data_IF_090534948081
#
_entry.id   IF_090534948081
#
_cell.length_a   1.000
_cell.length_b   1.000
_cell.length_c   1.000
_cell.angle_alpha   90.00
_cell.angle_beta   90.00
_cell.angle_gamma   90.00
#
_symmetry.space_group_name_H-M   'P 1'
#
loop_
_entity.id
_entity.type
_entity.pdbx_description
1 polymer ?
#
# COMPACT_ATOMS: atom_id res chain seq x y z
N UNK A 1 10.93 31.39 -5.40
CA UNK A 1 10.23 30.59 -6.26
C UNK A 1 11.00 30.36 -7.26
N UNK A 2 12.41 31.31 -8.02
CA UNK A 2 13.33 30.70 -8.56
C UNK A 2 14.13 28.76 -8.24
N UNK A 3 14.24 28.71 -7.01
CA UNK A 3 15.07 27.98 -6.39
C UNK A 3 13.40 26.39 -6.60
N UNK A 4 12.74 26.72 -5.97
CA UNK A 4 11.42 25.39 -6.22
C UNK A 4 10.93 25.45 -7.74
N UNK A 5 11.13 26.15 -8.64
CA UNK A 5 10.81 26.22 -9.67
C UNK A 5 12.50 25.13 -10.39
N UNK A 6 13.42 25.77 -10.33
CA UNK A 6 14.62 24.75 -10.66
C UNK A 6 14.57 23.50 -10.24
N UNK A 7 14.27 22.32 -8.99
CA UNK A 7 13.71 21.47 -8.50
C UNK A 7 12.97 21.12 -9.27
N UNK A 8 11.72 21.20 -9.43
CA UNK A 8 10.65 20.75 -10.31
C UNK A 8 11.12 20.50 -11.66
N UNK A 9 12.41 21.14 -12.47
CA UNK A 9 12.58 21.02 -13.83
C UNK A 9 13.93 19.74 -13.67
N UNK A 10 14.12 19.11 -12.67
CA UNK A 10 16.13 18.18 -12.61
C UNK A 10 14.84 17.27 -11.54
N UNK A 11 13.76 17.42 -10.99
CA UNK A 11 12.53 16.35 -10.30
C UNK A 11 12.29 14.88 -11.85
N UNK A 12 12.80 13.95 -11.49
CA UNK A 12 12.43 12.87 -11.88
C UNK A 12 11.52 11.92 -11.60
N UNK A 13 10.93 10.74 -12.15
CA UNK A 13 9.92 9.78 -11.59
C UNK A 13 10.59 8.75 -10.51
N UNK A 14 11.88 8.80 -10.48
CA UNK A 14 13.24 7.96 -9.56
C UNK A 14 12.63 8.47 -8.47
N UNK A 15 12.85 9.67 -8.82
CA UNK A 15 13.51 10.56 -7.37
C UNK A 15 11.56 10.43 -6.70
N UNK A 16 10.45 10.59 -7.54
CA UNK A 16 8.99 10.83 -6.36
C UNK A 16 9.13 9.34 -6.43
N UNK A 17 9.63 8.67 -6.90
CA UNK A 17 9.52 6.46 -6.47
C UNK A 17 10.08 6.89 -5.41
N UNK A 18 11.01 7.07 -5.00
CA UNK A 18 12.07 7.26 -3.84
C UNK A 18 11.28 7.94 -2.44
N UNK A 19 10.59 8.80 -2.86
CA UNK A 19 10.24 9.63 -2.16
C UNK A 19 8.62 9.49 -1.49
N UNK A 20 7.61 9.00 -2.48
CA UNK A 20 6.41 8.12 -2.10
C UNK A 20 6.49 6.72 -1.92
N UNK A 21 7.27 6.26 -3.08
CA UNK A 21 6.89 4.72 -3.53
C UNK A 21 6.18 4.59 -4.76
N UNK A 22 6.83 3.27 -5.07
CA UNK A 22 5.58 2.64 -6.73
C UNK A 22 4.64 3.08 -6.67
N UNK A 23 3.86 2.41 -5.85
CA UNK A 23 2.09 2.45 -5.39
C UNK A 23 1.29 3.71 -5.76
N UNK A 24 2.33 4.56 -4.52
CA UNK A 24 1.87 5.81 -4.21
C UNK A 24 2.06 7.08 -5.74
N UNK A 25 2.87 6.81 -6.63
CA UNK A 25 3.61 7.57 -7.74
C UNK A 25 2.61 7.12 -8.74
N UNK A 26 2.29 5.52 -9.12
CA UNK A 26 1.25 5.18 -10.27
C UNK A 26 -0.40 5.30 -9.47
N UNK A 27 -0.75 5.67 -8.67
CA UNK A 27 -2.16 6.36 -7.88
C UNK A 27 -2.09 8.04 -8.33
N UNK A 28 -1.38 8.69 -7.95
CA UNK A 28 -0.70 10.17 -8.14
C UNK A 28 -0.82 10.61 -9.92
N UNK A 29 -0.38 9.66 -10.26
CA UNK A 29 -0.53 10.02 -12.19
C UNK A 29 -1.93 10.05 -12.89
N UNK A 30 -2.52 9.39 -11.62
CA UNK A 30 -4.20 9.43 -12.11
C UNK A 30 -5.21 10.62 -12.13
N UNK A 31 -4.19 10.71 -10.90
CA UNK A 31 -5.34 12.39 -10.27
C UNK A 31 -4.25 13.73 -10.89
N UNK A 32 -3.49 13.52 -11.12
CA UNK A 32 -2.32 14.76 -12.19
C UNK A 32 -4.04 15.77 -12.44
N UNK A 33 -4.74 15.23 -13.61
CA UNK A 33 -5.64 15.80 -13.81
C UNK A 33 -7.13 16.55 -12.92
N UNK A 34 -6.78 16.22 -11.70
CA UNK A 34 -8.02 16.25 -10.72
C UNK A 34 -6.90 17.58 -9.56
N UNK A 35 -5.91 18.19 -10.26
CA UNK A 35 -5.30 19.33 -9.44
C UNK A 35 -5.87 20.49 -10.11
N UNK A 36 -6.40 21.24 -9.32
CA UNK A 36 -7.19 22.77 -9.87
C UNK A 36 -6.05 23.66 -9.19
N UNK A 37 -6.02 24.77 -9.72
CA UNK A 37 -5.64 26.28 -9.00
C UNK A 37 -4.33 25.99 -8.88
N UNK A 38 -3.60 25.51 -9.37
CA UNK A 38 -2.44 25.20 -8.93
C UNK A 38 -0.84 26.99 -8.69
N UNK A 39 -0.90 26.99 -7.37
CA UNK A 39 -0.34 28.16 -7.27
C UNK A 39 0.65 27.74 -6.27
N UNK A 40 1.73 28.98 -6.28
CA UNK A 40 3.05 29.18 -5.49
C UNK A 40 2.87 29.77 -4.26
N UNK A 41 2.64 29.48 -3.21
CA UNK A 41 2.72 30.41 -1.84
C UNK A 41 4.28 31.39 -1.49
N UNK A 42 3.82 32.56 -0.72
CA UNK A 42 5.20 33.44 -0.76
C UNK A 42 6.60 32.36 0.06
N UNK A 43 5.96 31.30 0.92
CA UNK A 43 7.56 30.61 1.53
C UNK A 43 7.54 29.39 0.64
N UNK A 44 7.31 29.65 -0.93
CA UNK A 44 7.80 28.68 -1.73
C UNK A 44 7.38 27.51 -1.97
N UNK A 45 6.44 26.84 -1.08
CA UNK A 45 5.32 25.70 -1.35
C UNK A 45 4.59 25.67 -2.88
N UNK A 46 4.24 24.94 -3.12
CA UNK A 46 3.31 24.49 -4.49
C UNK A 46 2.03 23.87 -3.36
N UNK A 47 0.51 24.77 -3.68
CA UNK A 47 0.04 24.50 -3.46
C UNK A 47 -1.59 24.65 -4.24
N UNK A 48 -2.38 23.14 -4.44
CA UNK A 48 -3.19 23.31 -4.98
C UNK A 48 -4.72 22.89 -3.98
N UNK A 49 -5.90 22.87 -4.93
CA UNK A 49 -6.84 21.78 -4.53
C UNK A 49 -6.57 20.72 -5.34
N UNK A 50 -7.29 19.73 -4.38
CA UNK A 50 -6.94 18.06 -5.76
C UNK A 50 -8.40 17.53 -5.57
N UNK A 51 -9.10 17.16 -6.26
CA UNK A 51 -10.48 16.78 -6.55
C UNK A 51 -10.22 14.84 -6.48
N UNK A 52 -10.61 14.43 -5.00
CA UNK A 52 -10.58 13.25 -4.87
C UNK A 52 -12.07 12.65 -4.36
N UNK A 53 -11.90 11.77 -3.26
CA UNK A 53 -13.64 11.61 -2.96
C UNK A 53 -14.13 12.63 -2.36
N UNK A 54 -13.06 13.54 -1.70
CA UNK A 54 -13.95 15.01 -1.50
C UNK A 54 -12.82 15.52 -2.23
N UNK A 55 -12.68 17.44 -1.78
CA UNK A 55 -11.77 18.18 -2.23
C UNK A 55 -10.43 18.78 -1.55
N UNK A 56 -9.38 18.27 -1.78
CA UNK A 56 -8.62 18.28 -0.81
C UNK A 56 -7.34 19.37 -0.96
N UNK A 57 -7.20 20.12 0.04
CA UNK A 57 -6.25 21.11 0.27
C UNK A 57 -4.86 20.68 0.28
N UNK A 58 -3.93 20.91 -0.84
CA UNK A 58 -2.97 20.10 -0.49
C UNK A 58 -1.52 21.39 -0.70
N UNK A 59 -0.12 21.08 -0.39
CA UNK A 59 0.72 22.33 -0.30
C UNK A 59 1.89 20.68 -0.31
N UNK A 60 3.04 21.05 -1.12
CA UNK A 60 4.20 20.65 -0.78
C UNK A 60 5.81 21.84 -1.15
N UNK A 61 6.52 21.24 -0.67
CA UNK A 61 7.97 21.99 -0.16
C UNK A 61 9.20 21.33 -0.64
N UNK A 62 9.15 21.82 -1.61
CA UNK A 62 10.77 21.17 -2.47
C UNK A 62 12.23 21.80 -2.29
N UNK A 63 12.77 21.38 -1.30
CA UNK A 63 13.99 22.40 -0.94
C UNK A 63 15.47 21.54 -2.17
N UNK A 64 15.93 22.52 -1.95
CA UNK A 64 17.00 22.12 -2.78
C UNK A 64 17.99 20.59 -1.78
N UNK A 65 17.86 21.40 -1.09
CA UNK A 65 18.84 20.18 -0.05
C UNK A 65 17.94 19.96 1.26
N UNK A 66 17.80 18.86 1.77
CA UNK A 66 16.88 18.32 2.69
C UNK A 66 15.10 16.96 2.29
N UNK A 67 14.63 16.79 2.90
CA UNK A 67 13.95 15.81 2.40
C UNK A 67 12.54 16.66 2.04
N UNK A 68 11.74 16.25 1.50
CA UNK A 68 10.69 17.23 0.66
C UNK A 68 8.87 17.02 1.61
N UNK A 69 8.88 18.16 2.01
CA UNK A 69 7.68 18.19 3.43
C UNK A 69 6.52 18.61 2.17
N UNK A 70 5.60 18.02 3.26
CA UNK A 70 4.02 17.98 2.63
C UNK A 70 2.93 17.81 3.16
N UNK A 71 1.88 18.49 3.14
CA UNK A 71 0.55 18.42 3.89
C UNK A 71 -0.68 18.90 2.87
N UNK A 72 -1.88 17.71 3.46
CA UNK A 72 -2.72 17.58 2.47
C UNK A 72 -3.95 17.11 3.63
N UNK A 73 -5.26 17.73 3.35
CA UNK A 73 -6.38 17.33 3.91
C UNK A 73 -6.84 16.17 3.51
N UNK A 74 -6.31 15.50 3.15
CA UNK A 74 -7.06 14.03 3.30
C UNK A 74 -6.83 13.08 4.44
N UNK A 75 -7.50 12.26 4.72
CA UNK A 75 -6.92 11.55 5.79
C UNK A 75 -6.29 10.00 5.51
N UNK A 76 -5.07 10.43 4.90
CA UNK A 76 -3.91 9.52 4.22
C UNK A 76 -2.90 9.81 5.66
N UNK A 77 -2.59 8.81 6.87
CA UNK A 77 -1.66 9.06 7.78
C UNK A 77 -0.64 7.90 7.72
N UNK A 78 -0.21 7.57 6.56
CA UNK A 78 0.93 6.12 6.40
C UNK A 78 2.49 6.51 6.39
N UNK A 79 2.84 7.84 6.80
CA UNK A 79 3.95 8.27 7.22
C UNK A 79 4.46 8.40 5.85
N UNK A 80 4.84 9.19 5.32
CA UNK A 80 5.33 10.04 3.94
C UNK A 80 3.84 10.39 3.06
N UNK A 81 4.59 11.18 1.83
CA UNK A 81 3.38 12.03 1.19
C UNK A 81 2.02 10.58 0.67
N UNK A 82 0.83 11.44 0.60
CA UNK A 82 0.24 10.99 -0.30
C UNK A 82 -0.26 10.86 -1.52
N UNK A 83 -1.12 10.06 -2.30
CA UNK A 83 -1.29 10.06 -3.38
C UNK A 83 -1.19 11.45 -4.11
N UNK A 84 -2.48 12.90 -3.49
CA UNK A 84 -2.23 13.78 -3.80
C UNK A 84 -1.11 15.01 -3.91
N UNK A 85 -0.03 14.76 -2.68
CA UNK A 85 0.79 15.64 -2.91
C UNK A 85 1.85 15.04 -3.68
N UNK A 86 1.94 13.94 -4.68
CA UNK A 86 2.45 13.38 -5.46
C UNK A 86 1.49 13.76 -6.51
N UNK A 87 0.43 14.03 -7.07
CA UNK A 87 0.17 14.64 -8.12
C UNK A 87 0.14 16.00 -8.06
N UNK A 88 0.44 16.85 -7.02
CA UNK A 88 0.60 18.39 -7.58
C UNK A 88 2.20 18.17 -7.47
N UNK A 89 3.13 17.65 -7.35
CA UNK A 89 4.37 17.89 -7.67
C UNK A 89 4.28 17.52 -9.11
N UNK A 90 3.61 16.48 -9.23
CA UNK A 90 3.26 15.97 -11.20
C UNK A 90 2.49 17.45 -12.29
N UNK A 91 1.99 17.78 -11.16
CA UNK A 91 1.00 19.04 -12.01
C UNK A 91 1.66 19.96 -12.39
N UNK A 92 2.64 20.34 -11.15
CA UNK A 92 3.60 21.44 -10.72
C UNK A 92 4.55 21.54 -12.21
N UNK A 93 5.44 20.34 -12.00
CA UNK A 93 6.62 19.76 -13.54
C UNK A 93 5.87 19.85 -14.97
N UNK A 94 4.59 19.19 -14.70
CA UNK A 94 4.04 19.55 -16.23
C UNK A 94 3.49 20.96 -16.23
N UNK A 95 3.24 22.17 -16.26
CA UNK A 95 3.03 22.98 -15.81
C UNK A 95 4.53 23.54 -16.68
N UNK A 96 5.23 23.44 -15.67
CA UNK A 96 6.34 24.21 -15.97
C UNK A 96 7.32 23.63 -17.46
N UNK A 97 7.04 22.18 -17.46
CA UNK A 97 7.32 21.53 -18.69
C UNK A 97 6.76 21.99 -19.81
N UNK A 98 5.13 22.47 -19.86
CA UNK A 98 4.73 23.20 -20.88
C UNK A 98 5.12 24.67 -21.05
N UNK A 99 6.06 25.07 -20.41
CA UNK A 99 6.37 26.53 -20.20
C UNK A 99 5.22 27.64 -19.36
N UNK A 100 4.79 26.75 -18.47
CA UNK A 100 2.99 27.93 -18.20
C UNK A 100 4.34 28.26 -16.72
N UNK A 101 4.29 29.11 -16.38
CA UNK A 101 4.31 29.50 -14.77
C UNK A 101 3.45 28.62 -14.09
N UNK A 102 3.68 28.84 -13.03
CA UNK A 102 3.01 28.66 -11.02
C UNK A 102 2.51 29.89 -10.64
N UNK A 103 1.33 30.51 -10.96
CA UNK A 103 1.05 31.81 -10.56
C UNK A 103 1.16 31.72 -9.28
N UNK A 104 1.51 32.74 -8.09
CA UNK A 104 1.17 33.09 -6.89
C UNK A 104 0.28 32.78 -6.42
N UNK A 105 -0.09 32.49 -5.22
CA UNK A 105 -1.09 32.04 -4.52
C UNK A 105 -2.00 33.80 -4.24
N UNK A 106 -3.56 33.33 -4.69
CA UNK A 106 -3.93 34.73 -4.20
C UNK A 106 -4.46 34.56 -2.79
N UNK A 107 -3.97 35.65 -2.22
CA UNK A 107 -4.51 35.79 -0.61
C UNK A 107 -5.89 35.81 -0.55
N UNK A 108 -6.91 36.41 -1.37
CA UNK A 108 -7.94 36.63 -1.33
C UNK A 108 -8.59 35.47 -1.66
N UNK A 109 -8.11 33.95 -2.48
CA UNK A 109 -8.95 33.01 -2.37
C UNK A 109 -9.12 32.04 -1.54
N UNK A 110 -10.35 31.16 -2.10
CA UNK A 110 -10.54 29.85 -1.27
C UNK A 110 -9.73 29.05 -0.86
N UNK A 111 -8.54 28.79 -1.81
CA UNK A 111 -7.31 28.08 -1.36
C UNK A 111 -6.77 28.82 -0.28
N UNK A 112 -5.89 30.01 -0.18
CA UNK A 112 -5.57 30.41 1.12
C UNK A 112 -6.56 30.76 1.94
N UNK A 113 -7.61 30.83 2.13
CA UNK A 113 -8.48 31.07 3.00
C UNK A 113 -8.37 29.17 4.09
N UNK A 114 -8.52 28.19 3.05
CA UNK A 114 -8.53 27.26 3.55
C UNK A 114 -6.67 26.48 4.15
N UNK A 115 -5.76 26.92 3.61
CA UNK A 115 -4.52 26.72 3.79
C UNK A 115 -4.05 27.55 5.09
N UNK A 116 -4.41 28.76 5.53
CA UNK A 116 -4.76 29.43 7.00
C UNK A 116 -5.28 29.04 8.04
N UNK A 117 -6.70 28.33 7.63
CA UNK A 117 -6.98 27.36 8.55
C UNK A 117 -6.66 26.08 8.96
N UNK A 118 -5.92 25.03 8.03
CA UNK A 118 -5.76 23.96 8.40
C UNK A 118 -4.35 24.50 9.09
N UNK A 119 -3.25 25.43 8.61
CA UNK A 119 -2.15 25.23 8.98
C UNK A 119 -2.20 25.82 10.66
N UNK A 120 -3.21 27.24 11.36
CA UNK A 120 -4.09 27.31 12.34
C UNK A 120 -4.11 25.98 13.38
N UNK A 121 -4.57 25.22 12.94
CA UNK A 121 -5.28 23.76 13.50
C UNK A 121 -3.97 22.65 13.94
N UNK A 122 -3.15 22.80 12.89
CA UNK A 122 -1.27 22.48 12.79
C UNK A 122 -0.53 22.77 14.53
N UNK A 123 -0.53 24.64 14.33
CA UNK A 123 0.24 25.24 15.61
C UNK A 123 -0.92 24.67 16.87
N UNK A 124 -1.83 24.77 17.12
CA UNK A 124 -3.05 24.41 18.34
C UNK A 124 -3.17 23.08 18.93
N UNK A 125 -2.60 22.02 17.55
CA UNK A 125 -2.64 20.20 17.99
C UNK A 125 -0.74 20.66 18.84
N UNK A 126 0.11 21.01 18.68
CA UNK A 126 1.08 20.80 18.84
C UNK A 126 1.28 22.02 20.52
N UNK A 127 0.58 23.13 20.47
CA UNK A 127 0.45 23.03 21.80
C UNK A 127 -0.29 22.87 22.85
N UNK A 128 -1.47 21.34 22.89
CA UNK A 128 -1.79 20.92 23.52
C UNK A 128 -1.24 19.59 23.57
N UNK A 129 -0.43 18.92 23.16
CA UNK A 129 0.94 18.35 23.77
C UNK A 129 1.76 19.07 24.21
N UNK A 130 2.19 20.16 24.50
CA UNK A 130 3.21 20.71 25.48
C UNK A 130 2.46 20.96 26.80
N UNK A 131 1.28 20.71 27.18
CA UNK A 131 0.98 21.00 28.74
C UNK A 131 0.24 19.66 29.68
N UNK A 132 1.05 18.79 29.62
CA UNK A 132 0.83 17.45 30.24
C UNK A 132 2.24 17.08 30.63
N UNK A 133 2.62 17.85 31.75
CA UNK A 133 3.38 16.83 33.22
C UNK A 133 4.73 17.86 33.50
N UNK A 134 3.88 18.62 34.07
CA UNK A 134 4.68 19.22 35.06
C UNK A 134 4.58 18.80 36.71
N UNK A 135 5.37 18.01 37.04
CA UNK A 135 5.36 18.01 38.52
C UNK A 135 6.90 17.78 39.19
N UNK A 136 7.63 18.65 39.88
CA UNK A 136 8.52 19.26 40.54
C UNK A 136 8.84 17.98 41.65
N UNK A 137 10.57 17.54 40.85
CA UNK A 137 11.26 16.94 41.98
C UNK A 137 12.63 18.30 42.37
N UNK A 138 12.76 18.26 43.28
CA UNK A 138 14.41 19.25 43.50
C UNK A 138 14.83 18.42 43.71
N UNK A 139 16.40 18.31 43.09
CA UNK A 139 17.94 18.21 44.11
C UNK A 139 19.05 17.65 43.32
N UNK A 140 19.88 19.37 43.99
CA UNK A 140 21.68 18.61 43.96
C UNK A 140 22.16 18.65 42.53
N UNK A 141 23.38 19.47 42.85
CA UNK A 141 24.38 19.79 41.80
C UNK A 141 25.52 18.73 41.95
N UNK A 142 26.15 18.29 40.93
CA UNK A 142 27.58 17.49 41.11
C UNK A 142 28.61 17.60 39.77
N UNK A 143 29.16 18.25 39.68
CA UNK A 143 30.48 18.48 38.87
C UNK A 143 31.04 17.41 38.87
N UNK A 144 32.09 16.47 38.01
CA UNK A 144 33.31 17.03 37.51
C UNK A 144 33.79 15.86 36.33
N UNK A 145 34.32 16.31 35.16
CA UNK A 145 35.95 15.72 34.32
C UNK A 145 35.85 14.03 33.93
N UNK A 146 35.69 14.49 32.46
CA UNK A 146 37.38 13.63 32.01
C UNK A 146 37.84 12.13 32.37
N UNK A 147 37.33 11.22 31.60
CA UNK A 147 38.99 10.62 30.56
C UNK A 147 38.39 9.51 29.33
N UNK A 148 38.94 9.37 28.70
CA UNK A 148 39.32 8.61 27.80
C UNK A 148 39.38 7.31 27.46
N UNK A 149 39.04 6.81 26.76
CA UNK A 149 39.71 5.30 26.04
C UNK A 149 39.01 3.93 26.84
N UNK A 150 38.12 2.80 25.98
CA UNK A 150 38.67 1.91 26.07
C UNK A 150 37.33 1.08 25.18
N UNK A 151 37.61 0.15 24.06
CA UNK A 151 36.55 -0.54 23.44
C UNK A 151 36.54 -1.49 24.40
N UNK A 152 34.98 -1.97 24.41
CA UNK A 152 33.94 -3.01 25.60
C UNK A 152 33.00 -3.09 25.04
N UNK A 153 32.47 -4.42 24.07
CA UNK A 153 31.79 -5.00 23.57
C UNK A 153 30.89 -5.15 24.59
N UNK A 154 29.02 -4.41 24.91
CA UNK A 154 28.72 -4.55 25.51
C UNK A 154 27.18 -5.33 24.99
N UNK A 155 26.79 -6.59 25.28
CA UNK A 155 25.46 -6.87 25.22
C UNK A 155 24.39 -6.40 25.86
N UNK A 156 23.98 -6.57 24.78
CA UNK A 156 22.31 -5.80 24.70
C UNK A 156 21.22 -6.00 25.76
N UNK A 157 20.98 -5.14 26.99
CA UNK A 157 19.95 -5.53 27.99
C UNK A 157 19.16 -5.64 27.17
N UNK A 158 17.46 -6.04 27.94
CA UNK A 158 16.52 -6.21 27.42
C UNK A 158 15.76 -4.54 27.83
N UNK A 159 14.85 -4.08 26.69
CA UNK A 159 14.19 -3.06 26.74
C UNK A 159 13.01 -3.43 27.87
N UNK A 160 12.67 -2.14 28.45
CA UNK A 160 11.37 -2.09 29.71
C UNK A 160 10.35 -2.40 29.16
N UNK A 161 10.10 -3.77 29.34
CA UNK A 161 8.82 -4.01 29.43
C UNK A 161 7.13 -3.59 29.66
N UNK A 162 6.52 -3.34 28.97
CA UNK A 162 4.99 -2.49 29.03
C UNK A 162 4.55 -3.88 30.80
N UNK A 163 4.41 -3.24 31.76
CA UNK A 163 4.03 -3.57 33.16
C UNK A 163 2.71 -3.72 33.31
N UNK A 164 2.09 -3.93 32.21
CA UNK A 164 1.09 -4.22 32.22
C UNK A 164 0.17 -5.62 31.55
N UNK A 165 0.77 -6.04 30.64
CA UNK A 165 0.65 -7.29 29.89
C UNK A 165 1.52 -8.87 30.57
N UNK A 166 2.60 -8.44 31.59
CA UNK A 166 2.86 -9.48 32.24
C UNK A 166 1.94 -9.64 33.48
N UNK A 167 0.89 -9.17 34.24
CA UNK A 167 0.04 -9.04 35.38
C UNK A 167 -0.75 -10.33 34.64
N UNK A 168 -1.49 -10.28 33.62
CA UNK A 168 -2.52 -11.05 32.85
C UNK A 168 -2.28 -12.18 32.83
N UNK A 169 -1.30 -12.49 31.89
CA UNK A 169 -0.40 -14.03 31.64
C UNK A 169 0.05 -14.87 33.02
N UNK A 170 0.81 -13.75 33.88
CA UNK A 170 1.24 -14.51 35.59
C UNK A 170 -0.34 -14.95 36.17
N UNK A 171 -1.41 -14.09 35.97
CA UNK A 171 -2.67 -14.37 36.86
C UNK A 171 -2.85 -15.65 35.95
N UNK A 172 -3.15 -15.80 34.46
CA UNK A 172 -4.04 -16.58 33.75
C UNK A 172 -3.03 -18.20 34.21
N UNK A 173 -1.34 -18.30 34.16
CA UNK A 173 -0.69 -19.10 34.17
C UNK A 173 -1.06 -19.81 35.55
N UNK A 174 -1.67 -19.02 36.93
CA UNK A 174 -1.44 -19.66 37.73
C UNK A 174 -2.96 -20.30 37.95
N UNK A 175 -4.05 -19.76 37.57
CA UNK A 175 -5.27 -20.63 37.80
C UNK A 175 -5.52 -21.90 37.38
N UNK A 176 -5.99 -22.73 38.23
CA UNK A 176 -6.72 -23.80 38.17
C UNK A 176 -7.43 -24.00 37.15
N UNK A 177 -7.72 -25.51 36.48
CA UNK A 177 -8.42 -25.70 34.92
C UNK A 177 -10.13 -25.31 35.57
N UNK A 178 -10.81 -25.25 36.84
CA UNK A 178 -11.86 -25.57 36.96
C UNK A 178 -12.15 -23.90 37.32
N UNK A 179 -11.18 -23.14 37.88
CA UNK A 179 -11.04 -21.57 38.30
C UNK A 179 -11.18 -20.90 36.80
N UNK A 180 -10.41 -21.58 35.34
CA UNK A 180 -10.44 -20.71 34.62
C UNK A 180 -11.65 -21.21 33.69
N UNK A 181 -12.06 -22.46 34.33
CA UNK A 181 -13.38 -22.94 33.31
C UNK A 181 -14.84 -21.76 34.10
N UNK A 182 -14.66 -21.45 34.82
CA UNK A 182 -15.65 -20.41 35.80
C UNK A 182 -15.31 -19.14 35.43
N UNK A 183 -14.43 -18.86 35.00
CA UNK A 183 -13.89 -17.31 34.39
C UNK A 183 -14.61 -17.33 33.00
N UNK A 184 -13.94 -18.28 32.00
CA UNK A 184 -14.33 -18.04 30.70
C UNK A 184 -16.23 -18.20 30.57
N UNK A 185 -16.82 -18.83 31.53
CA UNK A 185 -18.09 -19.28 31.57
C UNK A 185 -18.93 -17.67 32.35
N UNK A 186 -18.34 -17.06 32.83
CA UNK A 186 -18.53 -15.70 33.67
C UNK A 186 -18.33 -14.18 32.46
N UNK A 187 -16.87 -14.57 31.66
CA UNK A 187 -16.80 -13.61 30.47
C UNK A 187 -17.90 -13.80 29.31
N UNK A 188 -18.67 -15.38 29.08
CA UNK A 188 -19.14 -15.74 27.98
C UNK A 188 -20.34 -15.37 28.37
N UNK A 189 -21.01 -15.39 29.39
CA UNK A 189 -22.17 -14.76 29.87
C UNK A 189 -22.46 -12.99 29.72
N UNK A 190 -20.98 -12.64 29.77
CA UNK A 190 -21.10 -11.12 29.63
C UNK A 190 -21.31 -10.76 28.66
N UNK A 191 -19.92 -11.12 27.87
CA UNK A 191 -19.85 -10.65 26.44
C UNK A 191 -19.92 -11.85 25.24
N UNK A 192 -21.23 -11.30 24.74
CA UNK A 192 -21.60 -12.35 23.55
C UNK A 192 -20.20 -12.80 22.60
N UNK A 193 -19.26 -11.98 22.22
CA UNK A 193 -18.36 -12.06 21.84
C UNK A 193 -17.33 -13.57 22.27
N UNK A 194 -17.28 -13.23 23.55
CA UNK A 194 -16.38 -14.19 24.06
C UNK A 194 -17.13 -15.59 24.30
N UNK A 195 -18.94 -15.67 24.63
CA UNK A 195 -19.46 -16.70 23.97
C UNK A 195 -19.36 -17.16 22.63
N UNK A 196 -19.41 -16.77 21.55
CA UNK A 196 -18.78 -16.68 20.20
C UNK A 196 -17.81 -17.57 19.98
N UNK A 197 -17.26 -16.92 20.05
CA UNK A 197 -15.32 -17.19 19.65
C UNK A 197 -14.99 -18.85 20.76
N UNK A 198 -15.74 -19.12 21.62
CA UNK A 198 -15.64 -20.52 22.80
C UNK A 198 -16.57 -21.47 21.88
N UNK A 199 -17.85 -21.32 21.09
CA UNK A 199 -18.57 -21.83 20.49
C UNK A 199 -17.77 -22.22 19.28
N UNK A 200 -17.13 -21.66 18.11
CA UNK A 200 -16.20 -21.46 17.28
C UNK A 200 -15.42 -22.04 17.57
N UNK A 201 -14.23 -22.18 18.59
CA UNK A 201 -13.05 -23.11 18.69
C UNK A 201 -13.53 -24.83 19.35
N UNK A 202 -15.07 -24.73 20.16
CA UNK A 202 -15.11 -26.17 20.13
C UNK A 202 -16.11 -26.26 18.54
N UNK A 203 -16.60 -25.88 17.83
CA UNK A 203 -16.89 -26.32 16.78
C UNK A 203 -15.56 -26.91 15.64
N UNK A 204 -14.74 -26.44 15.43
CA UNK A 204 -13.25 -26.28 14.96
C UNK A 204 -12.42 -27.68 15.58
N UNK A 205 -12.63 -27.68 16.65
CA UNK A 205 -12.07 -28.51 17.20
C UNK A 205 -12.66 -30.40 17.31
N UNK A 206 -13.58 -29.95 16.72
CA UNK A 206 -15.00 -31.48 17.04
C UNK A 206 -15.03 -31.64 15.11
N UNK A 207 -14.24 -30.87 14.54
CA UNK A 207 -14.00 -31.11 12.63
C UNK A 207 -15.36 -30.96 12.07
N UNK A 208 -15.92 -29.80 12.90
CA UNK A 208 -17.27 -28.57 12.27
C UNK A 208 -16.43 -27.60 11.24
N UNK A 209 -15.53 -27.83 10.99
CA UNK A 209 -14.80 -26.38 10.15
C UNK A 209 -16.21 -26.00 8.61
N UNK A 210 -16.99 -26.65 8.02
CA UNK A 210 -17.89 -26.21 6.85
C UNK A 210 -19.17 -25.10 7.80
N UNK A 211 -19.23 -25.78 9.15
CA UNK A 211 -20.10 -24.98 9.21
C UNK A 211 -19.62 -23.57 9.99
N UNK A 212 -18.19 -23.30 10.64
CA UNK A 212 -17.44 -22.12 10.73
C UNK A 212 -17.27 -21.49 9.52
N UNK A 213 -17.19 -22.39 8.44
CA UNK A 213 -16.66 -21.62 6.90
C UNK A 213 -18.26 -20.61 6.42
N UNK A 214 -19.26 -21.40 6.52
CA UNK A 214 -20.51 -21.09 6.27
C UNK A 214 -20.72 -19.42 7.20
N UNK A 215 -20.15 -19.74 8.67
CA UNK A 215 -20.75 -18.30 9.44
C UNK A 215 -19.90 -17.32 8.84
N UNK A 216 -18.48 -17.53 8.60
CA UNK A 216 -17.78 -16.18 8.33
C UNK A 216 -18.00 -15.87 6.79
N UNK A 217 -18.36 -17.14 6.08
CA UNK A 217 -19.34 -16.23 4.92
C UNK A 217 -19.88 -15.15 4.82
N UNK A 218 -21.02 -15.60 5.62
CA UNK A 218 -22.16 -14.99 6.20
C UNK A 218 -21.73 -13.24 6.63
N UNK A 219 -20.52 -13.27 7.92
CA UNK A 219 -20.24 -12.78 8.23
C UNK A 219 -19.39 -11.81 7.13
N UNK A 220 -18.36 -12.17 6.57
CA UNK A 220 -17.74 -11.43 4.91
C UNK A 220 -18.79 -10.26 4.31
N UNK A 221 -19.71 -11.36 3.85
CA UNK A 221 -21.09 -10.29 3.23
C UNK A 221 -21.21 -9.22 4.22
N UNK A 222 -21.55 -9.23 5.45
CA UNK A 222 -22.20 -8.50 6.77
C UNK A 222 -21.33 -7.17 6.69
N UNK A 223 -20.43 -7.37 6.95
CA UNK A 223 -19.33 -6.61 7.25
C UNK A 223 -19.29 -6.06 5.98
N UNK A 224 -19.05 -6.87 4.69
CA UNK A 224 -18.73 -5.64 3.52
C UNK A 224 -19.88 -4.91 2.79
N UNK A 225 -21.04 -5.10 3.08
CA UNK A 225 -22.19 -4.14 3.32
C UNK A 225 -22.37 -2.86 4.37
N UNK A 226 -21.43 -3.06 5.31
CA UNK A 226 -21.13 -2.14 6.29
C UNK A 226 -20.94 -0.67 5.69
N UNK A 227 -21.39 0.58 6.63
CA UNK A 227 -20.43 1.76 5.75
C UNK A 227 -19.09 1.89 6.39
N UNK A 228 -18.49 2.47 5.43
CA UNK A 228 -17.17 2.66 5.84
C UNK A 228 -16.67 4.33 5.73
N UNK A 229 -17.12 4.86 6.99
CA UNK A 229 -16.72 6.59 6.36
C UNK A 229 -16.07 6.80 7.96
N UNK A 230 -15.29 7.93 7.59
CA UNK A 230 -14.76 9.02 8.78
C UNK A 230 -15.03 10.20 8.81
N UNK A 231 -15.76 10.87 9.37
CA UNK A 231 -16.26 12.69 9.78
C UNK A 231 -14.73 13.53 10.55
N UNK A 232 -13.52 13.36 10.15
CA UNK A 232 -12.43 13.80 10.91
C UNK A 232 -12.98 15.02 11.82
N UNK A 233 -13.87 16.31 11.06
CA UNK A 233 -14.08 17.68 12.16
C UNK A 233 -15.44 17.16 12.83
N UNK A 234 -16.11 15.90 12.64
CA UNK A 234 -17.04 15.97 13.79
C UNK A 234 -16.38 14.56 15.11
N UNK A 235 -15.40 14.01 14.73
CA UNK A 235 -14.97 12.81 15.37
C UNK A 235 -15.78 11.94 15.41
N UNK A 236 -16.79 11.22 14.06
CA UNK A 236 -17.50 10.41 14.39
C UNK A 236 -17.10 9.75 13.23
N UNK A 237 -17.24 8.16 13.24
CA UNK A 237 -16.37 7.38 12.46
C UNK A 237 -17.44 6.11 12.68
N UNK A 238 -17.79 5.27 11.53
CA UNK A 238 -18.17 3.67 11.18
C UNK A 238 -17.67 3.03 10.33
N UNK A 239 -16.95 2.25 10.96
CA UNK A 239 -16.06 1.42 10.21
C UNK A 239 -16.28 -0.37 11.29
N UNK A 240 -16.20 -1.34 9.91
CA UNK A 240 -16.37 -2.14 9.85
C UNK A 240 -14.95 -3.39 10.58
N UNK A 241 -15.70 -4.11 11.53
CA UNK A 241 -14.36 -4.32 12.15
C UNK A 241 -14.31 -6.19 11.72
N UNK A 242 -13.45 -5.75 11.42
CA UNK A 242 -12.62 -7.59 11.21
C UNK A 242 -11.89 -8.30 12.02
N UNK A 243 -11.58 -7.54 12.83
CA UNK A 243 -10.50 -8.26 13.79
C UNK A 243 -11.33 -9.92 14.03
N UNK A 244 -12.29 -10.04 14.50
CA UNK A 244 -13.27 -11.39 14.42
C UNK A 244 -12.75 -12.47 13.19
N UNK A 245 -13.07 -12.12 12.49
CA UNK A 245 -13.02 -12.48 10.79
C UNK A 245 -11.47 -13.23 10.81
N UNK A 246 -10.39 -11.76 10.85
CA UNK A 246 -8.80 -12.77 10.60
C UNK A 246 -8.34 -13.24 12.02
N UNK A 247 -9.30 -13.64 13.15
CA UNK A 247 -8.54 -14.23 13.98
C UNK A 247 -9.47 -15.46 13.86
N UNK A 248 -10.18 -16.03 12.90
CA UNK A 248 -10.87 -17.56 12.68
C UNK A 248 -10.41 -17.78 11.63
N UNK A 249 -10.01 -16.98 10.26
CA UNK A 249 -9.17 -17.17 9.00
C UNK A 249 -7.88 -17.78 9.47
N UNK A 250 -7.85 -17.44 10.90
CA UNK A 250 -6.16 -17.40 11.49
C UNK A 250 -6.19 -18.93 12.32
N UNK A 251 -7.35 -19.46 12.85
CA UNK A 251 -7.80 -20.43 13.79
C UNK A 251 -7.83 -21.39 12.63
N UNK A 252 -8.67 -21.32 11.33
CA UNK A 252 -9.25 -22.53 10.47
C UNK A 252 -7.60 -22.83 9.82
N UNK A 253 -6.85 -21.83 9.27
CA UNK A 253 -5.43 -22.14 8.94
C UNK A 253 -4.50 -23.27 9.94
N UNK A 254 -4.71 -22.40 11.22
CA UNK A 254 -3.89 -23.62 12.50
C UNK A 254 -4.52 -24.99 12.35
N UNK A 255 -5.85 -24.42 12.07
CA UNK A 255 -6.39 -26.20 12.25
C UNK A 255 -6.33 -27.08 11.03
N UNK A 256 -5.46 -26.98 10.14
CA UNK A 256 -5.01 -27.36 9.18
C UNK A 256 -6.52 -27.39 7.84
N UNK A 257 -7.18 -26.36 7.69
CA UNK A 257 -7.98 -26.01 6.40
C UNK A 257 -7.98 -24.76 5.75
N UNK A 258 -6.71 -24.98 4.96
CA UNK A 258 -6.30 -23.88 4.25
C UNK A 258 -7.03 -23.95 3.05
N UNK A 259 -7.51 -24.70 2.15
CA UNK A 259 -8.53 -24.84 1.10
C UNK A 259 -9.72 -23.64 1.69
N UNK A 260 -10.66 -23.64 3.00
CA UNK A 260 -11.82 -23.06 3.42
C UNK A 260 -11.45 -21.31 3.58
N UNK A 261 -9.88 -21.12 3.96
CA UNK A 261 -9.28 -19.66 4.06
C UNK A 261 -9.54 -19.30 2.33
N UNK A 262 -8.88 -20.17 1.57
CA UNK A 262 -8.77 -19.58 0.44
C UNK A 262 -10.13 -19.26 -0.47
N UNK A 263 -11.14 -20.17 0.10
CA UNK A 263 -12.34 -19.92 -0.59
C UNK A 263 -13.05 -18.62 0.24
N UNK A 264 -12.94 -18.47 1.46
CA UNK A 264 -13.13 -16.99 2.26
C UNK A 264 -12.60 -15.95 1.70
N UNK A 265 -10.64 -16.39 1.60
CA UNK A 265 -10.30 -15.00 1.28
C UNK A 265 -10.46 -14.74 -0.20
N UNK A 266 -10.92 -15.33 -1.28
CA UNK A 266 -11.61 -15.17 -2.69
C UNK A 266 -12.79 -14.42 -2.44
N UNK A 267 -13.92 -14.62 -1.69
CA UNK A 267 -15.04 -13.93 -1.51
C UNK A 267 -14.84 -12.39 -0.56
N UNK A 268 -13.85 -12.57 0.45
CA UNK A 268 -13.75 -11.14 0.83
C UNK A 268 -12.70 -10.22 -0.38
N UNK A 269 -11.72 -11.20 -1.21
CA UNK A 269 -11.16 -10.15 -2.16
C UNK A 269 -12.36 -9.50 -2.66
N UNK A 270 -13.21 -10.30 -3.21
CA UNK A 270 -14.29 -9.75 -4.63
C UNK A 270 -15.37 -8.40 -3.60
N UNK A 271 -15.81 -8.88 -2.11
CA UNK A 271 -16.55 -8.17 -2.09
C UNK A 271 -15.68 -6.70 -0.81
N UNK A 272 -14.65 -7.06 -0.22
CA UNK A 272 -13.75 -5.84 0.20
C UNK A 272 -13.15 -4.80 -0.61
N UNK A 273 -12.67 -5.46 -2.22
CA UNK A 273 -12.74 -4.24 -2.78
C UNK A 273 -14.08 -3.50 -3.32
N UNK A 274 -14.82 -3.39 -3.68
CA UNK A 274 -16.10 -3.04 -3.48
C UNK A 274 -16.41 -2.14 -2.20
N UNK A 275 -16.54 -2.34 -1.51
CA UNK A 275 -16.17 -1.43 0.10
C UNK A 275 -15.13 -0.75 0.25
N UNK A 276 -14.17 -0.94 0.21
CA UNK A 276 -12.97 -0.03 -0.03
C UNK A 276 -13.07 0.92 -1.50
N UNK A 277 -13.38 1.00 -2.56
CA UNK A 277 -13.79 1.63 -3.43
C UNK A 277 -14.80 2.83 -3.01
N UNK A 278 -15.52 2.21 -2.04
CA UNK A 278 -16.98 3.00 -1.66
C UNK A 278 -16.33 3.51 -0.24
N UNK A 279 -15.07 2.92 -0.10
CA UNK A 279 -14.79 3.97 1.68
C UNK A 279 -14.53 5.48 1.83
N UNK A 280 -15.00 6.25 2.87
CA UNK A 280 -14.25 7.33 2.87
C UNK A 280 -13.77 7.79 4.36
N UNK A 281 -12.51 6.47 4.66
CA UNK A 281 -11.99 6.31 6.53
C UNK A 281 -10.53 6.57 6.29
N UNK A 282 -9.92 7.43 5.17
CA UNK A 282 -8.24 7.21 5.39
C UNK A 282 -7.87 6.30 5.42
N UNK A 283 -8.55 4.76 4.54
CA UNK A 283 -7.85 3.40 4.32
C UNK A 283 -7.94 2.27 5.64
N UNK A 284 -8.23 2.97 6.47
CA UNK A 284 -8.82 2.28 7.60
C UNK A 284 -9.52 0.60 7.31
N UNK A 285 -10.56 0.52 6.28
CA UNK A 285 -10.92 -0.20 6.02
C UNK A 285 -10.32 -1.41 5.25
N UNK A 286 -9.30 -0.75 4.66
CA UNK A 286 -8.51 -1.59 3.37
C UNK A 286 -7.46 -1.93 4.08
N UNK A 287 -6.88 -1.35 5.66
CA UNK A 287 -5.94 -2.38 6.18
C UNK A 287 -6.40 -3.18 6.54
N UNK A 288 -7.36 -3.08 7.39
CA UNK A 288 -8.15 -4.38 8.35
C UNK A 288 -8.22 -5.68 7.09
N UNK A 289 -8.91 -5.23 5.73
CA UNK A 289 -8.75 -6.11 4.91
C UNK A 289 -7.13 -6.75 4.19
N UNK A 290 -6.56 -6.12 4.43
CA UNK A 290 -5.01 -6.34 3.95
C UNK A 290 -4.93 -7.27 5.19
N UNK A 291 -5.04 -7.11 6.59
CA UNK A 291 -4.85 -8.24 7.38
C UNK A 291 -5.27 -9.58 7.54
N UNK A 292 -6.48 -9.59 6.84
CA UNK A 292 -7.34 -10.26 6.96
C UNK A 292 -6.76 -11.55 5.19
N UNK A 293 -6.42 -10.41 4.27
CA UNK A 293 -5.87 -11.83 3.29
C UNK A 293 -4.35 -11.63 3.24
N UNK A 294 -3.59 -10.82 4.65
CA UNK A 294 -2.10 -11.87 4.76
C UNK A 294 -2.42 -13.25 5.03
N UNK A 295 -3.54 -13.57 6.10
CA UNK A 295 -3.72 -15.16 6.48
C UNK A 295 -4.18 -15.72 5.25
N UNK A 296 -4.71 -15.03 4.69
CA UNK A 296 -5.14 -15.99 3.25
C UNK A 296 -4.18 -15.95 2.39
N UNK A 297 -3.03 -15.38 2.40
CA UNK A 297 -1.67 -15.31 1.30
C UNK A 297 -0.91 -16.77 2.13
N UNK A 298 -0.98 -16.73 3.75
CA UNK A 298 -0.03 -17.79 3.98
C UNK A 298 -1.12 -19.13 4.02
N UNK A 299 -2.24 -19.08 3.56
CA UNK A 299 -3.26 -20.30 3.47
C UNK A 299 -2.56 -21.12 1.97
N UNK A 300 -2.35 -19.95 1.13
CA UNK A 300 -1.92 -20.51 -0.48
C UNK A 300 -1.12 -21.66 -0.74
N UNK A 301 0.32 -21.36 -0.62
CA UNK A 301 1.00 -22.87 0.03
C UNK A 301 1.06 -23.60 0.52
N UNK A 302 -0.09 -23.78 1.75
CA UNK A 302 -0.41 -25.03 2.04
C UNK A 302 -1.81 -25.57 1.63
N UNK A 303 -2.60 -25.27 0.62
CA UNK A 303 -3.98 -25.62 0.44
C UNK A 303 -3.27 -26.09 -1.02
N UNK A 304 -4.73 -27.45 -1.69
CA UNK A 304 -4.58 -28.25 -2.22
C UNK A 304 -4.06 -28.16 -3.97
N UNK A 305 -3.92 -26.56 -4.01
CA UNK A 305 -3.76 -26.14 -5.33
C UNK A 305 -2.80 -26.28 -6.16
N UNK A 306 -2.58 -27.12 -6.80
CA UNK A 306 -1.25 -26.84 -7.54
C UNK A 306 -0.35 -26.01 -7.77
N UNK A 307 0.96 -26.68 -7.83
CA UNK A 307 1.95 -25.46 -7.28
C UNK A 307 1.88 -23.94 -8.41
N UNK A 308 1.87 -24.06 -9.50
CA UNK A 308 1.39 -23.51 -10.46
C UNK A 308 0.20 -22.53 -10.64
N UNK A 309 -1.26 -23.13 -10.05
CA UNK A 309 -2.15 -22.42 -9.66
C UNK A 309 -2.09 -21.50 -8.52
N UNK A 310 -1.32 -22.11 -7.36
CA UNK A 310 -0.81 -21.49 -6.28
C UNK A 310 -0.33 -20.05 -7.04
N UNK A 311 0.67 -20.03 -7.82
CA UNK A 311 1.08 -18.90 -8.29
C UNK A 311 -0.03 -18.07 -8.78
N UNK A 312 -0.73 -18.52 -9.80
CA UNK A 312 -1.41 -17.69 -10.69
C UNK A 312 -2.53 -16.94 -9.76
N UNK A 313 -2.76 -17.71 -8.71
CA UNK A 313 -3.94 -17.41 -7.70
C UNK A 313 -3.16 -16.07 -6.91
N UNK A 314 -2.17 -15.95 -6.77
CA UNK A 314 -1.47 -14.83 -6.01
C UNK A 314 -1.04 -13.78 -7.48
N UNK A 315 -0.75 -13.92 -8.23
CA UNK A 315 -0.67 -12.61 -9.18
C UNK A 315 -1.84 -12.68 -9.95
N UNK A 316 -2.65 -13.56 -10.25
CA UNK A 316 -3.96 -12.67 -10.50
C UNK A 316 -4.75 -11.78 -9.85
N UNK A 317 -4.39 -11.66 -8.21
CA UNK A 317 -5.11 -10.92 -7.48
C UNK A 317 -4.15 -9.61 -7.72
N UNK A 318 -2.72 -9.87 -7.44
CA UNK A 318 -1.82 -8.62 -7.71
C UNK A 318 -1.76 -7.85 -8.59
N UNK A 319 -2.09 -8.56 -10.05
CA UNK A 319 -2.86 -7.72 -11.05
C UNK A 319 -3.70 -6.62 -11.01
N UNK A 320 -4.74 -7.19 -10.22
CA UNK A 320 -6.71 -6.67 -9.94
C UNK A 320 -6.10 -5.95 -8.54
N UNK A 321 -5.43 -5.85 -8.05
CA UNK A 321 -5.09 -4.75 -6.82
C UNK A 321 -4.66 -3.43 -7.23
N UNK A 322 -5.61 -2.77 -7.40
CA UNK A 322 -5.71 -1.26 -7.28
C UNK A 322 -5.78 -0.22 -5.60
N UNK A 323 -5.95 -1.22 -4.96
CA UNK A 323 -6.02 -0.60 -3.60
C UNK A 323 -5.10 -0.88 -2.46
N UNK A 324 -4.01 -1.43 -2.84
CA UNK A 324 -3.09 -2.24 -2.42
C UNK A 324 -3.21 -3.50 -1.14
N UNK A 325 -4.36 -3.81 -1.21
CA UNK A 325 -4.86 -4.45 -0.50
C UNK A 325 -4.03 -5.91 -0.41
N UNK A 326 -3.28 -6.30 -0.86
CA UNK A 326 -2.04 -7.45 -0.97
C UNK A 326 -1.05 -6.95 -0.22
N UNK A 327 -0.53 -7.73 0.74
CA UNK A 327 0.97 -7.51 1.08
C UNK A 327 1.98 -8.31 0.47
N UNK A 328 3.41 -7.74 0.57
CA UNK A 328 4.31 -8.32 -0.23
C UNK A 328 4.01 -9.77 -0.64
N UNK A 329 4.01 -10.01 -1.90
CA UNK A 329 3.77 -11.33 -2.12
C UNK A 329 5.24 -11.44 -2.42
N UNK A 330 6.59 -11.03 -2.33
CA UNK A 330 7.61 -11.53 -2.74
C UNK A 330 8.52 -12.67 -1.76
N UNK A 331 8.33 -12.90 -1.03
CA UNK A 331 8.73 -13.78 -0.11
C UNK A 331 7.67 -15.11 -0.62
N UNK A 332 6.62 -15.06 -0.32
CA UNK A 332 5.75 -16.15 -1.06
C UNK A 332 6.41 -16.80 -2.75
N UNK A 333 6.23 -15.75 -3.54
CA UNK A 333 6.84 -16.34 -4.59
C UNK A 333 7.96 -16.81 -4.80
N UNK A 334 8.86 -16.12 -3.73
CA UNK A 334 10.16 -16.67 -4.28
C UNK A 334 10.38 -18.01 -2.82
N UNK A 335 9.73 -18.60 -2.80
CA UNK A 335 10.38 -19.94 -2.02
C UNK A 335 10.52 -21.00 -3.48
N UNK A 336 11.52 -21.53 -2.29
CA UNK A 336 12.23 -22.83 -3.48
C UNK A 336 11.21 -23.84 -3.68
N UNK A 337 10.01 -24.18 -3.10
CA UNK A 337 9.18 -24.90 -3.50
C UNK A 337 8.62 -24.97 -4.66
N UNK A 338 8.31 -23.81 -5.31
CA UNK A 338 7.91 -23.35 -6.70
C UNK A 338 9.49 -23.59 -7.95
N UNK A 339 9.29 -24.36 -8.51
CA UNK A 339 10.20 -24.79 -9.49
C UNK A 339 10.24 -24.01 -10.98
N UNK A 340 10.98 -24.08 -11.56
CA UNK A 340 11.73 -23.80 -13.56
C UNK A 340 10.13 -24.26 -13.87
N UNK A 341 9.55 -25.62 -13.77
CA UNK A 341 8.58 -26.22 -14.50
C UNK A 341 7.23 -25.35 -13.88
N UNK A 342 7.01 -25.13 -12.79
CA UNK A 342 5.72 -24.61 -12.23
C UNK A 342 5.82 -22.92 -13.02
N UNK A 343 6.98 -22.62 -12.92
CA UNK A 343 6.73 -20.89 -13.88
C UNK A 343 7.03 -20.76 -15.51
N UNK A 344 7.20 -22.07 -15.61
CA UNK A 344 7.15 -22.10 -17.03
C UNK A 344 5.63 -22.19 -17.59
N UNK A 345 4.65 -23.11 -16.63
CA UNK A 345 3.33 -23.05 -16.92
C UNK A 345 2.64 -21.21 -16.52
N UNK A 346 3.23 -21.02 -15.77
CA UNK A 346 2.47 -19.25 -15.28
C UNK A 346 2.68 -18.44 -16.52
N UNK A 347 3.94 -18.37 -16.63
CA UNK A 347 4.75 -17.44 -17.84
C UNK A 347 3.88 -17.78 -19.05
N UNK A 348 3.31 -19.29 -19.31
CA UNK A 348 2.28 -19.91 -20.53
C UNK A 348 1.18 -19.13 -20.86
N UNK A 349 0.38 -19.34 -19.48
CA UNK A 349 -0.92 -18.88 -19.08
C UNK A 349 -0.79 -17.50 -18.97
N UNK A 350 0.07 -17.04 -18.94
CA UNK A 350 -0.16 -15.23 -18.70
C UNK A 350 0.16 -14.55 -20.05
N UNK A 351 1.25 -15.56 -20.41
CA UNK A 351 1.35 -14.90 -22.27
C UNK A 351 0.15 -15.47 -23.08
N UNK A 352 -0.80 -16.20 -22.45
CA UNK A 352 -1.71 -16.46 -23.79
C UNK A 352 -2.72 -14.89 -23.20
N UNK A 353 -3.11 -14.65 -21.89
CA UNK A 353 -3.75 -13.09 -22.07
C UNK A 353 -3.18 -12.03 -22.66
N UNK A 354 -1.46 -12.04 -23.00
CA UNK A 354 -1.06 -10.78 -23.98
C UNK A 354 -2.09 -10.50 -24.98
N UNK A 355 -2.25 -12.24 -26.04
CA UNK A 355 -2.37 -12.16 -27.44
C UNK A 355 -3.62 -10.82 -27.53
N UNK A 356 -3.41 -10.34 -28.91
CA UNK A 356 -4.34 -9.46 -29.17
C UNK A 356 -5.71 -10.03 -29.25
N UNK A 357 -6.46 -9.18 -29.15
CA UNK A 357 -8.80 -9.08 -29.12
C UNK A 357 -8.65 -10.06 -27.68
N UNK A 358 -7.79 -10.23 -26.88
CA UNK A 358 -8.87 -11.02 -25.43
C UNK A 358 -9.18 -9.99 -24.62
N UNK A 359 -8.67 -8.48 -24.69
CA UNK A 359 -8.78 -7.23 -24.40
C UNK A 359 -8.43 -5.98 -24.97
N UNK A 360 -9.21 -5.51 -25.89
CA UNK A 360 -8.64 -3.87 -26.23
C UNK A 360 -9.86 -3.38 -26.70
N UNK A 361 -10.12 -1.63 -25.75
CA UNK A 361 -10.56 -0.71 -26.42
C UNK A 361 -9.57 0.43 -26.43
N UNK A 362 -9.47 0.76 -27.80
CA UNK A 362 -8.44 1.88 -27.78
C UNK A 362 -8.59 3.01 -27.06
N UNK A 363 -9.08 2.91 -26.23
CA UNK A 363 -9.10 4.80 -25.33
C UNK A 363 -9.07 5.03 -23.95
N UNK A 364 -8.91 3.81 -23.47
CA UNK A 364 -8.90 3.73 -21.61
C UNK A 364 -7.36 3.70 -21.24
N UNK A 365 -7.15 4.54 -20.35
CA UNK A 365 -5.46 4.74 -19.96
C UNK A 365 -5.67 3.70 -18.93
N UNK A 366 -6.16 3.15 -18.68
CA UNK A 366 -6.50 1.98 -17.64
C UNK A 366 -6.29 0.42 -18.10
N UNK A 367 -6.36 0.46 -19.14
CA UNK A 367 -6.46 -0.87 -20.00
C UNK A 367 -5.08 -0.61 -20.57
N UNK A 368 -4.38 0.59 -20.65
CA UNK A 368 -3.00 0.29 -20.85
C UNK A 368 -2.39 -0.04 -19.59
N UNK A 369 -2.14 0.22 -19.00
CA UNK A 369 -1.97 0.52 -17.28
C UNK A 369 -1.83 -0.97 -17.25
N UNK A 370 -3.03 -1.75 -16.78
CA UNK A 370 -3.16 -3.36 -17.07
C UNK A 370 -2.28 -3.97 -17.47
N UNK A 371 -2.18 -3.84 -19.05
CA UNK A 371 -1.24 -4.50 -20.00
C UNK A 371 0.26 -4.21 -19.87
N UNK A 372 0.07 -3.20 -19.30
CA UNK A 372 1.47 -3.13 -18.84
C UNK A 372 1.98 -3.79 -17.84
N UNK A 373 1.26 -3.98 -16.62
CA UNK A 373 1.95 -4.68 -15.23
C UNK A 373 1.57 -6.33 -15.60
N UNK A 374 0.62 -6.70 -16.82
CA UNK A 374 0.54 -7.95 -16.99
C UNK A 374 1.59 -8.30 -17.77
N UNK A 375 2.23 -7.47 -19.08
CA UNK A 375 3.66 -7.96 -19.37
C UNK A 375 4.78 -7.49 -18.08
N UNK A 376 4.77 -6.92 -17.07
CA UNK A 376 5.31 -6.86 -16.59
C UNK A 376 6.21 -8.71 -15.61
N UNK A 377 4.54 -9.08 -15.34
CA UNK A 377 4.41 -10.33 -14.49
C UNK A 377 4.75 -11.25 -15.46
N UNK A 378 4.41 -11.43 -16.63
CA UNK A 378 4.82 -12.39 -18.03
C UNK A 378 6.31 -12.51 -17.81
N UNK A 379 7.30 -11.50 -17.83
CA UNK A 379 8.45 -11.38 -18.10
C UNK A 379 9.30 -12.07 -17.02
N UNK A 380 8.47 -11.39 -15.76
CA UNK A 380 9.14 -12.17 -14.43
C UNK A 380 8.93 -13.92 -14.42
N UNK A 381 8.30 -14.02 -14.63
CA UNK A 381 7.21 -15.71 -14.66
C UNK A 381 8.38 -16.05 -15.71
N UNK A 382 8.40 -15.31 -16.88
CA UNK A 382 10.10 -15.70 -18.06
C UNK A 382 11.42 -16.04 -17.60
N UNK A 383 11.81 -14.98 -16.70
CA UNK A 383 12.98 -14.78 -16.36
C UNK A 383 12.91 -16.10 -14.69
N UNK A 384 11.99 -16.55 -13.97
CA UNK A 384 11.78 -17.58 -12.93
C UNK A 384 11.82 -19.05 -13.56
N UNK A 385 11.04 -18.56 -15.03
CA UNK A 385 11.11 -20.15 -15.94
C UNK A 385 12.46 -20.59 -16.15
N UNK A 386 13.41 -19.71 -16.37
CA UNK A 386 14.42 -19.61 -17.28
C UNK A 386 14.54 -19.67 -18.71
N UNK A 387 13.93 -18.88 -19.06
CA UNK A 387 13.18 -18.55 -20.41
C UNK A 387 13.53 -17.30 -21.28
N UNK A 388 14.57 -16.89 -20.74
CA UNK A 388 15.46 -15.69 -21.51
C UNK A 388 15.37 -15.20 -22.97
N UNK A 389 15.38 -16.72 -23.21
CA UNK A 389 15.27 -16.28 -24.93
C UNK A 389 13.91 -15.75 -25.29
N UNK A 390 12.65 -15.69 -24.58
CA UNK A 390 11.38 -15.26 -24.97
C UNK A 390 11.39 -13.28 -24.25
N UNK A 391 11.67 -13.08 -23.51
CA UNK A 391 12.00 -12.08 -22.80
C UNK A 391 12.66 -10.69 -23.98
N UNK A 392 13.40 -10.85 -24.68
CA UNK A 392 13.67 -9.74 -26.22
C UNK A 392 12.12 -9.92 -26.68
N UNK A 393 11.68 -10.97 -27.60
CA UNK A 393 10.38 -10.76 -28.24
C UNK A 393 9.23 -10.60 -28.00
N UNK A 394 9.02 -10.73 -26.73
CA UNK A 394 7.86 -10.16 -25.89
C UNK A 394 7.94 -8.79 -25.92
N UNK A 395 9.11 -8.37 -25.36
CA UNK A 395 9.24 -6.84 -25.27
C UNK A 395 9.10 -6.01 -26.51
N UNK A 396 9.84 -6.92 -27.58
CA UNK A 396 9.87 -6.28 -28.99
C UNK A 396 7.95 -6.38 -29.30
N UNK A 397 7.29 -7.48 -28.98
CA UNK A 397 5.87 -7.70 -29.58
C UNK A 397 4.96 -6.59 -28.67
N UNK A 398 5.68 -5.91 -27.61
CA UNK A 398 4.72 -5.15 -26.61
C UNK A 398 5.39 -3.83 -26.76
N UNK A 399 6.57 -3.47 -27.02
CA UNK A 399 7.26 -1.96 -27.51
C UNK A 399 6.07 -0.72 -27.53
N UNK A 400 5.41 -0.56 -28.94
CA UNK A 400 4.15 0.52 -29.21
C UNK A 400 3.21 0.37 -28.15
N UNK A 401 2.86 -0.43 -27.39
CA UNK A 401 1.55 -0.62 -27.02
C UNK A 401 1.70 -0.25 -25.20
N UNK A 402 2.83 -0.86 -24.63
CA UNK A 402 3.38 -0.68 -23.43
C UNK A 402 4.29 0.09 -23.32
N UNK A 403 5.08 0.78 -24.18
CA UNK A 403 5.87 1.70 -24.00
C UNK A 403 7.36 1.10 -23.12
N UNK A 404 7.57 0.24 -23.63
CA UNK A 404 8.51 -0.77 -22.86
C UNK A 404 9.57 -0.57 -23.44
N UNK A 405 10.26 0.51 -24.86
CA UNK A 405 11.35 0.64 -25.26
C UNK A 405 13.11 0.66 -24.26
N UNK A 406 12.64 1.25 -23.41
CA UNK A 406 14.17 0.89 -22.33
C UNK A 406 14.27 -0.11 -21.77
N UNK A 407 13.45 -0.84 -21.29
CA UNK A 407 13.72 -2.25 -20.86
C UNK A 407 14.14 -3.08 -21.97
N UNK A 408 13.67 -2.84 -23.25
CA UNK A 408 13.98 -3.65 -24.11
C UNK A 408 15.40 -3.26 -24.83
N UNK A 409 15.52 -2.05 -25.03
CA UNK A 409 17.37 -1.60 -25.18
C UNK A 409 18.02 -2.49 -23.88
N UNK A 410 17.70 -2.18 -22.52
CA UNK A 410 18.69 -2.81 -21.60
C UNK A 410 18.53 -4.48 -21.66
N UNK A 411 18.19 -5.11 -21.95
CA UNK A 411 18.05 -6.59 -22.34
C UNK A 411 18.67 -6.87 -24.04
N UNK A 412 18.90 -6.33 -24.19
CA UNK A 412 19.74 -5.83 -25.76
C UNK A 412 20.91 -5.59 -25.26
N UNK A 413 21.12 -4.68 -24.46
CA UNK A 413 22.24 -4.56 -24.52
C UNK A 413 22.91 -5.35 -23.55
N UNK A 414 22.34 -6.22 -22.83
CA UNK A 414 22.91 -7.32 -21.84
C UNK A 414 22.91 -8.46 -22.99
N UNK A 415 22.36 -8.71 -23.75
CA UNK A 415 22.25 -9.65 -24.93
C UNK A 415 23.64 -9.76 -25.88
N UNK A 416 24.06 -8.18 -25.59
CA UNK A 416 25.44 -7.94 -26.55
C UNK A 416 24.92 -7.58 -27.89
N UNK A 417 23.73 -7.52 -28.41
CA UNK A 417 23.30 -6.72 -29.24
C UNK A 417 22.20 -5.28 -29.65
N UNK A 418 23.79 -4.35 -29.57
CA UNK A 418 24.24 -3.54 -29.52
C UNK A 418 23.56 -2.43 -30.72
N UNK A 419 23.04 -2.88 -31.77
CA UNK A 419 22.98 -2.36 -32.97
C UNK A 419 21.34 -2.56 -32.99
N UNK A 420 21.13 -3.38 -32.37
CA UNK A 420 19.07 -3.60 -32.42
C UNK A 420 18.81 -2.54 -31.06
N UNK A 421 19.23 -2.57 -29.96
CA UNK A 421 19.13 -1.42 -28.71
C UNK A 421 19.50 -0.35 -29.44
N UNK A 422 20.33 0.04 -30.19
CA UNK A 422 20.02 1.44 -31.04
C UNK A 422 18.89 2.00 -31.67
N UNK A 423 18.74 0.87 -32.69
CA UNK A 423 17.38 1.37 -33.44
C UNK A 423 16.07 1.21 -32.27
N UNK A 424 16.38 0.55 -31.14
CA UNK A 424 15.05 1.02 -30.53
C UNK A 424 15.06 1.70 -29.70
N UNK A 425 16.62 2.38 -29.44
CA UNK A 425 16.26 3.61 -28.83
C UNK A 425 16.34 5.02 -29.65
N UNK A 426 16.51 4.89 -30.79
CA UNK A 426 16.37 5.78 -31.66
C UNK A 426 14.12 5.92 -31.90
N UNK A 427 13.68 4.77 -32.07
CA UNK A 427 12.28 4.45 -32.58
C UNK A 427 11.52 5.12 -31.50
N UNK A 428 11.97 4.68 -30.08
CA UNK A 428 11.59 5.25 -28.58
C UNK A 428 11.56 6.88 -28.74
N UNK A 429 12.74 7.15 -28.54
CA UNK A 429 12.85 8.73 -28.76
C UNK A 429 11.57 9.23 -29.86
N UNK A 430 11.50 8.81 -30.79
CA UNK A 430 10.81 9.42 -31.81
C UNK A 430 9.48 9.34 -31.63
N UNK A 431 8.93 7.81 -31.09
CA UNK A 431 7.81 7.87 -30.72
C UNK A 431 7.39 9.00 -29.54
N UNK A 432 8.38 9.12 -28.76
CA UNK A 432 7.92 10.29 -27.35
C UNK A 432 7.87 11.73 -27.76
N UNK A 433 8.62 12.17 -28.48
CA UNK A 433 9.02 13.56 -29.12
C UNK A 433 7.18 13.50 -29.80
N UNK A 434 7.10 12.90 -30.73
CA UNK A 434 5.63 13.08 -31.38
C UNK A 434 4.37 13.08 -30.60
N UNK A 435 4.47 12.50 -29.44
CA UNK A 435 2.90 12.47 -28.70
C UNK A 435 3.39 12.76 -27.52
N UNK A 436 4.35 13.60 -27.16
CA UNK A 436 5.01 13.94 -26.01
C UNK A 436 5.52 15.24 -25.82
N UNK A 437 5.66 16.38 -26.89
CA UNK A 437 6.36 17.50 -27.01
C UNK A 437 6.76 17.92 -25.69
N UNK A 438 7.73 18.00 -25.31
CA UNK A 438 7.87 18.68 -23.36
C UNK A 438 8.41 17.37 -22.38
N UNK A 439 8.87 16.33 -23.04
CA UNK A 439 9.30 15.21 -21.86
C UNK A 439 10.79 15.38 -22.20
#
# INVERSE_FOLDING_TARGET
>A
MDAMEAVLRELTLADLRDWAGGNILARAQTYVRCVNELSCTPDGRVAAWVQGSGRYVTTVRLPERGEYEHACTCPYEFGGPCKHAVAVVLAAGGALAAGKAIAPLDPDSELAESLCEYFEDLDDEDLRSADGDGDDDDGESGEVADDMSGAGRRQGGPAPGRKGSRGIEAVLRGLGADEMRDLLGQLAARYPEVRRDILEADQLARGQAGKLERSLREEIRALAAEPAWRNVWKGTAEQPDYSHLEAQLRALLQGGHPDAVLRLGAELWDLGRGQVEQSDDGGETAMRIAACLAVVLEAVPRSSLAPAAQLLWIIERALADEFDLLPDTGGILGRRAYTKAHWREVAQRLTERLRPGAEAPEADSSASYRRVRLLHAVLDACARAGWQERIVPLLEAEADTCRCQPRLVDELLAAGEEARARDWCIRGYASTIEKWPGI
#
